data_IF_557964581263
#
_entry.id   IF_557964581263
#
_cell.length_a   1.000
_cell.length_b   1.000
_cell.length_c   1.000
_cell.angle_alpha   90.00
_cell.angle_beta   90.00
_cell.angle_gamma   90.00
#
_symmetry.space_group_name_H-M   'P 1'
#
loop_
_entity.id
_entity.type
_entity.pdbx_description
1 polymer ?
#
# COMPACT_ATOMS: atom_id res chain seq x y z
N UNK A 1 -15.54 -3.72 12.44
CA UNK A 1 -14.59 -2.66 13.51
C UNK A 1 -14.13 -2.25 12.09
N UNK A 2 -13.84 -0.75 12.60
CA UNK A 2 -12.60 -0.09 11.27
C UNK A 2 -11.79 -0.14 12.19
N UNK A 3 -10.58 -0.02 11.57
CA UNK A 3 -9.20 -0.36 12.57
C UNK A 3 -8.77 1.07 12.87
N UNK A 4 -8.37 1.42 13.69
CA UNK A 4 -7.82 3.14 14.18
C UNK A 4 -7.26 3.97 13.31
N UNK A 5 -6.61 3.54 12.29
CA UNK A 5 -6.64 4.63 11.02
C UNK A 5 -7.48 4.28 10.10
N UNK A 6 -9.04 4.34 10.37
CA UNK A 6 -9.98 4.49 9.61
C UNK A 6 -10.32 3.23 8.22
N UNK A 7 -9.93 2.51 7.90
CA UNK A 7 -9.87 1.36 6.95
C UNK A 7 -10.71 0.37 7.24
N UNK A 8 -11.59 -0.11 6.32
CA UNK A 8 -12.42 -1.19 6.75
C UNK A 8 -11.04 -2.57 7.22
N UNK A 9 -11.35 -3.37 8.06
CA UNK A 9 -10.91 -4.45 8.46
C UNK A 9 -10.51 -5.10 7.32
N UNK A 10 -11.56 -5.17 6.50
CA UNK A 10 -11.47 -6.09 5.33
C UNK A 10 -9.90 -5.45 4.03
N UNK A 11 -9.90 -4.71 4.15
CA UNK A 11 -8.74 -4.09 3.52
C UNK A 11 -7.23 -3.97 3.79
N UNK A 12 -7.45 -4.48 5.26
CA UNK A 12 -5.82 -4.67 6.08
C UNK A 12 -5.16 -5.87 5.23
N UNK A 13 -3.69 -5.70 5.07
CA UNK A 13 -3.53 -6.73 4.07
C UNK A 13 -2.53 -7.78 5.27
N UNK A 14 -1.83 -6.51 5.86
CA UNK A 14 -0.73 -7.39 6.88
C UNK A 14 -0.66 -5.96 8.23
N UNK A 15 -0.33 -6.88 9.21
CA UNK A 15 0.03 -6.31 10.05
C UNK A 15 1.60 -6.97 10.92
N UNK A 16 2.21 -5.21 10.16
CA UNK A 16 3.78 -6.03 10.47
C UNK A 16 4.12 -5.60 12.24
N UNK A 17 5.01 -5.84 12.60
CA UNK A 17 5.71 -5.45 13.99
C UNK A 17 5.34 -3.71 14.07
N UNK A 18 5.80 -2.66 13.01
CA UNK A 18 6.18 -1.74 13.16
C UNK A 18 5.44 -0.80 12.31
N UNK A 19 4.56 -1.86 11.20
CA UNK A 19 3.44 -0.89 10.04
C UNK A 19 2.59 -1.40 10.02
N UNK A 20 1.40 -1.21 9.34
CA UNK A 20 0.08 -1.64 9.10
C UNK A 20 0.24 -1.86 7.38
N UNK A 21 -0.34 -2.55 6.86
CA UNK A 21 -0.26 -2.32 5.42
C UNK A 21 -1.92 -2.84 4.57
N UNK A 22 -2.31 -2.18 4.22
CA UNK A 22 -3.64 -1.94 4.06
C UNK A 22 -3.68 -1.94 2.17
N UNK A 23 -4.55 -2.08 1.54
CA UNK A 23 -5.11 -1.70 -0.26
C UNK A 23 -5.93 -0.61 -0.14
N UNK A 24 -4.82 0.22 -0.87
CA UNK A 24 -5.51 1.53 -1.20
C UNK A 24 -6.68 1.68 -2.39
N UNK A 25 -7.11 2.74 -2.41
CA UNK A 25 -8.51 2.78 -3.50
C UNK A 25 -8.50 3.07 -4.56
N UNK A 26 -6.92 2.78 -5.43
CA UNK A 26 -6.66 3.61 -6.27
C UNK A 26 -6.70 2.58 -7.09
N UNK A 27 -7.29 1.44 -7.05
CA UNK A 27 -6.85 -0.21 -7.93
C UNK A 27 -6.99 -0.73 -9.84
N UNK A 28 -7.21 0.55 -10.51
CA UNK A 28 -6.39 0.55 -11.64
C UNK A 28 -5.41 0.15 -11.32
N UNK A 29 -4.33 0.19 -10.59
CA UNK A 29 -3.12 0.18 -10.21
C UNK A 29 -3.15 -1.19 -9.38
N UNK A 30 -3.14 -2.18 -9.69
CA UNK A 30 -3.62 -3.69 -9.34
C UNK A 30 -2.51 -4.12 -8.30
N UNK A 31 -3.11 -3.94 -6.94
CA UNK A 31 -2.31 -4.08 -6.17
C UNK A 31 -1.73 -3.03 -5.09
N UNK A 32 -1.53 -2.05 -5.83
CA UNK A 32 -2.01 -0.22 -4.54
C UNK A 32 -2.27 -0.74 -3.53
N UNK A 33 -0.59 -0.74 -2.41
CA UNK A 33 -0.81 -0.52 -0.79
C UNK A 33 -0.74 0.44 -0.56
N UNK A 34 -0.87 1.02 0.88
CA UNK A 34 -0.58 2.26 1.57
C UNK A 34 -0.07 1.49 2.97
N UNK A 35 1.19 1.82 3.75
CA UNK A 35 1.72 1.34 4.47
C UNK A 35 2.01 2.43 5.36
N UNK A 36 1.80 2.32 6.78
CA UNK A 36 1.57 2.62 7.93
C UNK A 36 2.59 2.73 8.67
N UNK A 37 3.15 3.21 9.09
CA UNK A 37 4.26 3.32 10.52
C UNK A 37 3.23 3.56 11.20
N UNK A 38 3.56 2.26 12.68
CA UNK A 38 2.37 2.48 13.65
C UNK A 38 3.29 3.25 15.00
N UNK A 39 4.58 3.87 14.71
CA UNK A 39 5.07 5.10 15.48
C UNK A 39 4.79 6.81 14.98
N UNK A 40 4.44 7.20 15.89
CA UNK A 40 4.39 8.76 15.20
C UNK A 40 4.86 9.77 15.06
N UNK A 41 5.34 9.39 13.57
CA UNK A 41 7.07 9.93 13.12
C UNK A 41 6.44 10.71 11.39
N UNK A 42 6.64 11.78 11.53
CA UNK A 42 6.88 12.49 9.91
C UNK A 42 8.06 12.39 9.12
N UNK A 43 9.06 12.21 10.08
CA UNK A 43 10.22 11.80 9.08
C UNK A 43 10.50 10.23 9.24
N UNK A 44 11.82 9.82 8.56
CA UNK A 44 12.79 8.63 8.78
C UNK A 44 13.61 8.86 9.84
N UNK A 45 13.98 10.03 9.99
CA UNK A 45 15.20 10.04 10.75
C UNK A 45 14.61 9.75 12.38
N UNK A 46 13.13 10.30 12.67
CA UNK A 46 12.34 10.36 14.05
C UNK A 46 12.29 8.61 14.38
N UNK A 47 12.47 8.19 13.46
CA UNK A 47 11.93 6.35 14.01
C UNK A 47 13.18 5.95 15.08
N UNK A 48 14.55 6.53 15.07
CA UNK A 48 15.33 5.95 15.60
C UNK A 48 16.03 4.41 15.40
N UNK A 49 15.97 3.70 16.06
CA UNK A 49 16.32 2.34 15.95
C UNK A 49 15.39 1.26 15.37
N UNK A 50 13.93 2.13 14.95
CA UNK A 50 12.53 0.74 14.10
C UNK A 50 12.84 1.37 12.85
N UNK A 51 13.78 2.15 12.40
CA UNK A 51 13.59 2.91 10.87
C UNK A 51 13.89 2.12 10.18
N UNK A 52 14.89 0.51 10.21
CA UNK A 52 15.51 -0.59 9.66
C UNK A 52 14.58 -1.30 9.49
N UNK A 53 13.85 -1.16 10.58
CA UNK A 53 12.47 -2.37 10.56
C UNK A 53 11.67 -2.00 9.60
N UNK A 54 11.06 -0.65 9.27
CA UNK A 54 9.55 -0.12 9.14
C UNK A 54 10.06 -0.18 7.95
N UNK A 55 11.29 0.15 6.91
CA UNK A 55 12.29 -0.08 5.88
C UNK A 55 11.97 -1.39 5.23
N UNK A 56 12.28 -2.07 6.25
CA UNK A 56 12.54 -4.07 5.47
C UNK A 56 11.11 -4.34 5.51
N UNK A 57 10.42 -4.20 6.49
CA UNK A 57 8.81 -4.21 6.14
C UNK A 57 8.08 -3.49 4.96
N UNK A 58 8.14 -2.39 4.27
CA UNK A 58 7.96 -1.71 2.96
C UNK A 58 8.34 -2.70 1.91
N UNK A 59 9.81 -3.07 1.38
CA UNK A 59 10.50 -4.00 0.97
C UNK A 59 9.75 -5.49 0.89
N UNK A 60 9.53 -6.02 2.59
CA UNK A 60 8.59 -7.27 2.03
C UNK A 60 7.65 -7.09 1.06
N UNK A 61 6.90 -5.99 1.64
CA UNK A 61 5.18 -5.81 1.20
C UNK A 61 5.10 -5.66 -0.40
N UNK A 62 6.69 -4.82 -0.96
CA UNK A 62 6.87 -4.65 -2.53
C UNK A 62 7.13 -5.95 -2.68
N UNK A 63 7.99 -6.78 -2.25
CA UNK A 63 7.95 -8.63 -3.01
C UNK A 63 6.70 -9.14 -2.92
N UNK A 64 5.83 -8.74 -2.19
CA UNK A 64 4.71 -9.46 -2.22
C UNK A 64 3.71 -8.80 -3.44
N UNK A 65 3.45 -7.50 -4.03
CA UNK A 65 3.25 -6.98 -4.78
C UNK A 65 3.37 -7.59 -6.25
N UNK A 66 4.99 -7.27 -6.28
CA UNK A 66 5.19 -7.52 -7.78
C UNK A 66 5.33 -9.24 -7.60
N UNK A 67 5.38 -10.28 -7.09
CA UNK A 67 4.98 -11.80 -6.91
C UNK A 67 3.53 -12.17 -7.33
N UNK A 68 2.81 -11.07 -6.78
CA UNK A 68 1.18 -11.10 -6.72
C UNK A 68 0.80 -10.87 -8.43
N UNK A 69 0.95 -9.74 -8.14
CA UNK A 69 0.74 -8.97 -9.86
C UNK A 69 1.53 -8.58 -10.78
N UNK A 70 3.13 -8.81 -10.99
CA UNK A 70 3.70 -8.53 -11.74
C UNK A 70 3.79 -7.20 -12.90
N UNK A 71 4.21 -5.90 -11.65
CA UNK A 71 3.19 -5.14 -12.84
C UNK A 71 4.90 -4.56 -13.45
N UNK A 72 4.55 -4.07 -14.30
CA UNK A 72 5.74 -3.46 -15.13
C UNK A 72 6.83 -2.58 -14.85
N UNK A 73 6.52 -1.73 -13.51
CA UNK A 73 7.18 -0.72 -12.75
C UNK A 73 6.48 -0.66 -11.27
N UNK A 74 7.15 -0.72 -10.03
CA UNK A 74 6.65 -0.21 -8.87
C UNK A 74 7.45 1.20 -8.28
N UNK A 75 6.48 1.78 -8.48
CA UNK A 75 6.51 2.94 -7.82
C UNK A 75 6.79 3.15 -5.84
N UNK A 76 7.67 3.92 -5.58
CA UNK A 76 7.75 3.59 -4.41
C UNK A 76 7.89 5.47 -3.59
N UNK A 77 6.86 5.65 -2.77
CA UNK A 77 6.57 6.89 -2.46
C UNK A 77 5.84 7.24 -0.76
N UNK A 78 7.06 8.49 -0.82
CA UNK A 78 7.12 8.85 0.91
C UNK A 78 6.87 10.26 1.22
N UNK A 79 5.50 10.59 0.67
CA UNK A 79 5.62 12.12 0.62
C UNK A 79 5.36 12.81 2.10
N UNK A 80 3.92 12.45 2.32
CA UNK A 80 3.39 13.05 3.86
C UNK A 80 3.26 14.92 3.88
N UNK A 81 3.07 15.07 2.48
CA UNK A 81 2.75 16.69 2.50
C UNK A 81 1.73 17.14 2.88
N UNK A 82 0.29 16.15 3.18
CA UNK A 82 -1.13 16.37 3.35
C UNK A 82 -1.63 15.68 4.81
N UNK A 83 -0.78 14.36 4.87
CA UNK A 83 -0.77 13.90 6.52
C UNK A 83 0.86 13.54 6.76
N UNK A 84 1.13 14.54 7.60
CA UNK A 84 2.74 14.15 8.15
C UNK A 84 3.03 13.30 8.77
N UNK A 85 2.19 11.95 8.89
CA UNK A 85 3.02 10.63 9.55
C UNK A 85 3.20 9.52 7.92
N UNK A 86 4.12 9.23 8.51
CA UNK A 86 4.82 8.24 7.76
C UNK A 86 3.50 7.14 6.86
N UNK A 87 3.91 7.65 5.41
CA UNK A 87 3.45 6.45 5.38
C UNK A 87 3.75 6.30 3.63
N UNK A 88 4.16 4.62 3.18
CA UNK A 88 4.50 4.98 1.65
C UNK A 88 3.38 4.37 0.98
N UNK A 89 3.60 4.73 -0.33
CA UNK A 89 2.50 4.40 -1.09
C UNK A 89 3.41 3.52 -2.25
N UNK A 90 2.64 2.35 -2.18
CA UNK A 90 3.50 1.33 -3.14
C UNK A 90 2.72 1.40 -4.13
N UNK A 91 2.62 1.82 -5.58
CA UNK A 91 1.97 1.63 -6.73
C UNK A 91 2.95 1.45 -8.09
N UNK A 92 1.63 -0.16 -8.08
CA UNK A 92 2.07 -0.72 -9.15
C UNK A 92 1.93 -0.80 -10.80
N UNK A 93 2.02 -0.33 -11.77
CA UNK A 93 2.30 0.58 -12.71
C UNK A 93 2.37 -0.34 -14.03
N UNK A 94 1.12 -0.67 -14.85
CA UNK A 94 0.94 -1.65 -16.23
C UNK A 94 1.98 -0.81 -17.34
N UNK A 95 2.19 -1.65 -18.02
CA UNK A 95 2.62 -1.15 -19.25
C UNK A 95 1.54 -0.50 -19.99
N UNK A 96 0.57 -1.11 -20.10
CA UNK A 96 -1.14 -0.69 -20.84
C UNK A 96 -0.97 1.08 -20.04
N UNK A 97 -0.76 1.09 -18.65
CA UNK A 97 -0.99 2.54 -18.34
C UNK A 97 -0.70 3.46 -19.32
N UNK A 98 -1.32 4.92 -19.59
CA UNK A 98 -1.55 5.60 -20.06
C UNK A 98 -0.54 6.90 -19.65
N UNK A 99 -0.20 7.05 -18.79
CA UNK A 99 0.42 7.87 -17.88
C UNK A 99 1.47 6.86 -17.15
N UNK A 100 2.26 5.84 -17.96
CA UNK A 100 3.16 4.92 -17.10
C UNK A 100 4.46 5.77 -16.92
N UNK A 101 4.56 6.73 -17.46
CA UNK A 101 5.83 7.54 -18.02
C UNK A 101 5.85 8.38 -16.86
N UNK A 102 4.74 8.80 -16.17
CA UNK A 102 4.47 10.05 -15.08
C UNK A 102 4.32 8.91 -13.74
N UNK A 103 4.70 10.37 -12.31
CA UNK A 103 4.24 10.05 -11.38
C UNK A 103 2.31 9.55 -11.60
N UNK A 104 2.03 9.20 -10.46
CA UNK A 104 0.30 9.07 -10.33
C UNK A 104 -0.25 10.00 -10.23
N UNK A 105 0.34 10.85 -9.31
CA UNK A 105 -0.47 12.15 -9.04
C UNK A 105 -0.93 13.02 -10.63
N UNK A 106 -0.38 12.97 -11.22
CA UNK A 106 -1.55 13.45 -12.61
C UNK A 106 -2.34 12.60 -13.03
N UNK A 107 -2.76 11.45 -12.77
CA UNK A 107 -3.85 11.31 -12.85
C UNK A 107 -4.92 11.19 -12.18
N UNK A 108 -4.39 11.50 -10.58
CA UNK A 108 -5.17 11.46 -9.48
C UNK A 108 -5.62 12.79 -9.34
N UNK A 109 -4.51 13.65 -9.78
CA UNK A 109 -4.88 15.39 -9.92
C UNK A 109 -6.19 15.35 -10.72
N UNK A 110 -6.12 14.52 -12.16
CA UNK A 110 -7.30 14.92 -13.07
C UNK A 110 -8.33 14.87 -12.10
N UNK A 111 -8.34 13.53 -11.50
CA UNK A 111 -9.31 12.73 -11.25
C UNK A 111 -10.42 13.30 -9.93
N UNK A 112 -9.41 14.35 -9.44
CA UNK A 112 -10.63 15.19 -8.28
C UNK A 112 -11.73 16.24 -9.14
N UNK A 113 -11.63 16.67 -9.89
CA UNK A 113 -12.50 17.47 -11.06
C UNK A 113 -13.31 16.66 -12.23
N UNK A 114 -12.38 15.28 -12.62
CA UNK A 114 -13.50 14.15 -13.50
C UNK A 114 -13.72 13.35 -12.62
N UNK A 115 -15.33 12.95 -12.82
CA UNK A 115 -15.44 11.66 -12.00
C UNK A 115 -15.73 10.47 -12.65
N UNK A 116 -15.52 10.35 -14.54
CA UNK A 116 -15.15 9.46 -14.98
C UNK A 116 -13.70 8.89 -14.83
N UNK A 117 -12.51 9.76 -15.16
CA UNK A 117 -11.62 9.81 -14.52
C UNK A 117 -11.46 9.15 -13.48
N UNK A 118 -12.03 9.73 -12.27
CA UNK A 118 -12.37 9.28 -10.89
C UNK A 118 -12.58 7.96 -10.91
N UNK A 119 -13.81 7.86 -11.41
CA UNK A 119 -14.17 6.34 -11.67
C UNK A 119 -13.39 4.99 -12.16
N UNK A 120 -13.11 5.39 -13.26
CA UNK A 120 -11.70 4.39 -13.95
C UNK A 120 -10.42 4.01 -13.25
N UNK A 121 -9.79 5.18 -12.09
CA UNK A 121 -8.93 4.73 -11.33
C UNK A 121 -8.91 4.00 -10.19
N UNK A 122 -10.31 4.04 -9.71
CA UNK A 122 -11.04 3.28 -8.90
C UNK A 122 -11.21 1.71 -8.83
N UNK A 123 -11.49 1.24 -10.25
CA UNK A 123 -11.73 0.23 -11.17
C UNK A 123 -10.79 -0.75 -10.92
N UNK A 124 -10.67 -1.54 -10.43
CA UNK A 124 -9.88 -2.76 -10.53
C UNK A 124 -9.85 -3.88 -11.54
N UNK A 125 -8.81 -4.63 -11.86
CA UNK A 125 -9.46 -5.85 -12.91
C UNK A 125 -9.14 -7.26 -12.38
N UNK A 126 -8.87 -6.80 -10.60
CA UNK A 126 -8.90 -7.81 -9.40
C UNK A 126 -9.92 -6.92 -8.44
N UNK A 127 -10.75 -8.22 -7.66
CA UNK A 127 -11.81 -7.48 -6.88
C UNK A 127 -10.90 -7.53 -5.57
N UNK A 128 -11.05 -6.60 -4.89
CA UNK A 128 -9.95 -5.80 -3.77
C UNK A 128 -10.17 -6.95 -2.79
N UNK A 129 -10.97 -7.80 -2.59
CA UNK A 129 -10.96 -9.24 -1.87
C UNK A 129 -10.06 -9.98 -1.95
N UNK A 130 -9.98 -10.54 -3.85
CA UNK A 130 -8.95 -11.47 -4.07
C UNK A 130 -7.71 -10.21 -4.02
N UNK A 131 -7.26 -9.80 -4.17
CA UNK A 131 -6.40 -9.12 -3.98
C UNK A 131 -5.33 -8.85 -2.78
N UNK A 132 -6.51 -8.73 -1.86
CA UNK A 132 -6.06 -8.52 -0.26
C UNK A 132 -5.90 -9.94 -0.03
N UNK A 133 -6.50 -11.22 -0.46
CA UNK A 133 -6.55 -12.69 -0.50
C UNK A 133 -5.06 -13.00 -0.49
N UNK A 134 -4.46 -12.83 -1.97
CA UNK A 134 -3.03 -13.16 -3.03
C UNK A 134 -1.96 -12.81 -2.20
N UNK A 135 -2.18 -11.53 -1.69
CA UNK A 135 -1.22 -10.23 -0.66
C UNK A 135 -0.95 -11.53 0.67
N UNK A 136 -1.89 -11.66 1.27
CA UNK A 136 -1.71 -12.57 2.88
C UNK A 136 -1.52 -14.08 2.19
N UNK A 137 -1.66 -14.54 1.53
CA UNK A 137 -1.27 -15.96 1.07
C UNK A 137 0.01 -15.73 0.72
N UNK A 138 1.10 -14.74 0.18
CA UNK A 138 2.37 -14.74 -0.22
C UNK A 138 3.08 -14.54 0.81
N UNK A 139 2.23 -13.76 1.92
CA UNK A 139 3.36 -12.84 2.96
C UNK A 139 3.28 -13.98 3.84
N UNK A 140 2.19 -14.75 4.19
CA UNK A 140 2.06 -16.27 4.87
C UNK A 140 3.35 -17.37 4.59
N UNK A 141 3.57 -17.66 3.38
CA UNK A 141 4.12 -18.25 2.50
C UNK A 141 5.21 -18.15 3.07
N UNK A 142 5.55 -16.89 3.12
CA UNK A 142 7.03 -16.50 2.76
C UNK A 142 7.69 -16.39 4.80
N UNK A 143 6.82 -16.65 5.51
CA UNK A 143 6.59 -16.20 6.52
C UNK A 143 6.99 -15.10 7.34
N UNK A 144 6.25 -13.84 6.41
CA UNK A 144 6.77 -12.62 6.94
C UNK A 144 6.22 -11.79 8.32
N UNK A 145 7.41 -11.09 8.69
CA UNK A 145 7.37 -10.49 10.05
C UNK A 145 5.28 -9.65 10.13
N UNK A 146 5.29 -10.96 11.87
CA UNK A 146 3.48 -10.22 12.16
C UNK A 146 3.69 -10.12 13.41
N UNK A 147 3.05 -9.46 13.97
CA UNK A 147 2.32 -9.02 15.55
C UNK A 147 1.94 -10.28 15.81
N UNK A 148 2.32 -10.96 17.20
CA UNK A 148 1.19 -12.28 17.36
C UNK A 148 -0.31 -11.82 17.81
N UNK A 149 -0.87 -12.31 17.60
CA UNK A 149 -2.08 -12.54 18.23
C UNK A 149 -2.07 -12.55 19.38
N UNK A 150 -2.41 -11.15 20.20
CA UNK A 150 -2.68 -11.75 21.91
C UNK A 150 -4.34 -12.62 21.69
N UNK A 151 -4.14 -13.79 22.13
CA UNK A 151 -5.53 -14.18 22.39
C UNK A 151 -6.05 -13.70 23.58
N UNK A 152 -7.33 -12.99 23.52
CA UNK A 152 -8.02 -12.69 24.71
C UNK A 152 -8.40 -13.96 24.77
#
# INVERSE_FOLDING_TARGET
>A
MADPNGWSTADVVWNFPHSVAALGPWQFYTGYCVLVSRDHASELSQLGEMRAAFLAEMATLAEAIEACFQPHKLNYELLGNQVPHLHWHLFPRSAADPDRLRPVWFALDRAETDPVEKTRLEAGSVSRNDAVTRLREWLESCSAPKIPHRGY
#
